data_IF_524727793747
#
_entry.id   IF_524727793747
#
_cell.length_a   1.000
_cell.length_b   1.000
_cell.length_c   1.000
_cell.angle_alpha   90.00
_cell.angle_beta   90.00
_cell.angle_gamma   90.00
#
_symmetry.space_group_name_H-M   'P 1'
#
loop_
_entity.id
_entity.type
_entity.pdbx_description
1 polymer ?
#
# COMPACT_ATOMS: atom_id res chain seq x y z
N UNK A 1 -11.36 -71.38 -1.31
CA UNK A 1 -12.13 -71.70 -3.04
C UNK A 1 -12.87 -70.57 -2.45
N UNK A 2 -12.58 -68.85 -3.26
CA UNK A 2 -13.94 -68.24 -2.90
C UNK A 2 -14.81 -68.28 -4.34
N UNK A 3 -15.99 -68.29 -4.28
CA UNK A 3 -16.74 -68.52 -5.07
C UNK A 3 -16.57 -66.99 -5.98
N UNK A 4 -17.17 -67.22 -7.26
CA UNK A 4 -16.57 -66.13 -8.45
C UNK A 4 -17.68 -64.59 -7.81
N UNK A 5 -18.87 -65.71 -6.90
CA UNK A 5 -20.15 -64.59 -6.87
C UNK A 5 -20.07 -63.54 -5.59
N UNK A 6 -18.38 -63.33 -5.22
CA UNK A 6 -18.09 -62.32 -4.27
C UNK A 6 -17.57 -61.36 -4.90
N UNK A 7 -16.62 -61.62 -5.81
CA UNK A 7 -15.80 -61.14 -6.97
C UNK A 7 -16.45 -59.91 -7.42
N UNK A 8 -17.98 -60.31 -7.65
CA UNK A 8 -18.25 -58.91 -8.68
C UNK A 8 -19.35 -57.79 -7.35
N UNK A 9 -19.60 -58.72 -6.32
CA UNK A 9 -19.66 -57.52 -5.32
C UNK A 9 -19.09 -56.91 -4.82
N UNK A 10 -17.73 -57.44 -4.69
CA UNK A 10 -16.20 -56.54 -4.11
C UNK A 10 -15.95 -55.58 -5.20
N UNK A 11 -16.23 -55.60 -6.69
CA UNK A 11 -15.62 -54.55 -7.72
C UNK A 11 -16.93 -53.79 -8.14
N UNK A 12 -17.93 -53.71 -7.55
CA UNK A 12 -19.16 -52.78 -7.56
C UNK A 12 -19.36 -52.01 -6.27
N UNK A 13 -18.47 -52.29 -5.55
CA UNK A 13 -18.65 -51.52 -3.74
C UNK A 13 -17.20 -50.48 -4.25
N UNK A 14 -15.88 -51.06 -4.91
CA UNK A 14 -14.77 -50.27 -4.91
C UNK A 14 -14.86 -49.04 -6.02
N UNK A 15 -16.13 -49.37 -6.93
CA UNK A 15 -16.56 -48.60 -7.93
C UNK A 15 -17.25 -47.14 -7.30
N UNK A 16 -18.24 -47.54 -6.87
CA UNK A 16 -18.84 -46.74 -5.70
C UNK A 16 -18.39 -45.94 -5.36
N UNK A 17 -17.27 -46.43 -4.62
CA UNK A 17 -16.88 -46.13 -3.14
C UNK A 17 -15.66 -44.58 -4.29
N UNK A 18 -14.86 -44.84 -4.95
CA UNK A 18 -14.21 -43.75 -5.85
C UNK A 18 -14.91 -42.81 -6.32
N UNK A 19 -16.33 -42.71 -6.83
CA UNK A 19 -16.78 -41.94 -7.00
C UNK A 19 -17.36 -40.55 -6.65
N UNK A 20 -17.93 -41.20 -5.32
CA UNK A 20 -18.12 -40.73 -4.20
C UNK A 20 -17.26 -39.92 -3.39
N UNK A 21 -15.81 -40.18 -3.36
CA UNK A 21 -14.78 -39.63 -3.34
C UNK A 21 -13.83 -38.26 -3.84
N UNK A 22 -14.36 -38.65 -5.27
CA UNK A 22 -14.11 -37.54 -6.10
C UNK A 22 -14.76 -36.65 -5.86
N UNK A 23 -15.83 -36.26 -5.46
CA UNK A 23 -17.18 -34.97 -5.38
C UNK A 23 -16.85 -34.54 -4.09
N UNK A 24 -16.34 -34.70 -3.26
CA UNK A 24 -15.26 -34.31 -1.73
C UNK A 24 -14.52 -33.22 -2.13
N UNK A 25 -13.57 -33.28 -3.23
CA UNK A 25 -12.65 -32.34 -3.83
C UNK A 25 -13.05 -31.73 -4.66
N UNK A 26 -14.04 -30.96 -5.09
CA UNK A 26 -14.27 -29.75 -5.94
C UNK A 26 -14.11 -28.70 -4.71
N UNK A 27 -13.04 -28.49 -4.61
CA UNK A 27 -12.09 -26.59 -4.20
C UNK A 27 -13.42 -25.49 -4.70
N UNK A 28 -14.03 -24.99 -3.85
CA UNK A 28 -14.83 -23.60 -4.65
C UNK A 28 -13.94 -22.88 -5.31
N UNK A 29 -14.00 -22.56 -6.64
CA UNK A 29 -12.99 -22.11 -7.68
C UNK A 29 -13.84 -20.48 -6.88
N UNK A 30 -13.26 -20.10 -6.30
CA UNK A 30 -13.08 -18.06 -5.70
C UNK A 30 -13.09 -17.63 -7.27
N UNK A 31 -14.42 -17.46 -7.35
CA UNK A 31 -14.04 -15.94 -8.47
C UNK A 31 -13.75 -14.76 -7.78
N UNK A 32 -11.99 -14.59 -8.56
CA UNK A 32 -11.71 -13.49 -8.56
C UNK A 32 -12.54 -12.29 -8.41
N UNK A 33 -13.26 -11.48 -7.74
CA UNK A 33 -13.94 -10.47 -8.20
C UNK A 33 -12.86 -9.85 -9.02
N UNK A 34 -13.69 -9.26 -10.20
CA UNK A 34 -12.81 -8.54 -11.51
C UNK A 34 -12.93 -6.91 -10.49
N UNK A 35 -10.86 -6.99 -10.15
CA UNK A 35 -11.00 -5.49 -9.69
C UNK A 35 -11.25 -4.50 -10.66
N UNK A 36 -11.94 -3.31 -9.50
CA UNK A 36 -12.18 -2.11 -10.93
C UNK A 36 -11.13 -1.54 -11.44
N UNK A 37 -11.22 -1.16 -12.46
CA UNK A 37 -10.39 -0.46 -13.25
C UNK A 37 -10.56 0.91 -13.28
N UNK A 38 -9.43 1.86 -12.56
CA UNK A 38 -9.49 3.18 -12.45
C UNK A 38 -9.15 3.90 -13.65
N UNK A 39 -9.74 5.19 -13.83
CA UNK A 39 -8.76 5.85 -15.13
C UNK A 39 -7.44 6.80 -14.34
N UNK A 40 -6.67 5.84 -14.36
CA UNK A 40 -5.08 6.36 -13.67
C UNK A 40 -4.12 5.77 -14.35
N UNK A 41 -3.10 6.13 -14.26
CA UNK A 41 -1.67 5.10 -14.76
C UNK A 41 -1.45 4.52 -14.18
N UNK A 42 -1.44 4.39 -12.93
CA UNK A 42 -0.88 3.67 -11.78
C UNK A 42 -2.40 3.43 -10.46
N UNK A 43 -1.81 2.61 -9.56
CA UNK A 43 -3.13 2.60 -8.54
C UNK A 43 -2.60 1.52 -7.60
N UNK A 44 -2.20 2.03 -6.58
CA UNK A 44 -2.20 0.84 -5.41
C UNK A 44 -2.90 1.45 -3.98
N UNK A 45 -3.43 0.03 -3.43
CA UNK A 45 -4.61 0.47 -2.35
C UNK A 45 -4.49 -1.02 -1.39
N UNK A 46 -4.00 -0.71 -0.22
CA UNK A 46 -3.92 -1.95 0.81
C UNK A 46 -4.83 -1.34 1.76
N UNK A 47 -4.91 -2.64 2.54
CA UNK A 47 -5.64 -2.59 3.93
C UNK A 47 -4.49 -1.96 4.78
N UNK A 48 -4.84 -1.13 5.98
CA UNK A 48 -3.90 -0.74 6.90
C UNK A 48 -3.68 -1.57 8.05
N UNK A 49 -4.19 -2.46 8.61
CA UNK A 49 -4.03 -3.22 9.25
C UNK A 49 -3.74 -4.68 8.98
N UNK A 50 -3.97 -4.93 8.08
CA UNK A 50 -3.32 -6.46 7.32
C UNK A 50 -2.57 -6.58 6.33
N UNK A 51 -1.80 -5.02 5.85
CA UNK A 51 -1.12 -5.00 4.37
C UNK A 51 -1.72 -5.99 3.44
N UNK A 52 -3.18 -6.51 3.35
CA UNK A 52 -3.61 -7.11 2.08
C UNK A 52 -3.67 -5.73 0.70
N UNK A 53 -3.08 -6.37 -0.23
CA UNK A 53 -3.46 -5.63 -1.66
C UNK A 53 -4.66 -5.81 -1.68
N UNK A 54 -5.48 -4.29 -1.74
CA UNK A 54 -6.88 -4.39 -2.59
C UNK A 54 -7.11 -3.86 -3.89
N UNK A 55 -6.09 -3.35 -4.27
CA UNK A 55 -6.59 -3.39 -5.78
C UNK A 55 -4.14 -3.29 -5.88
N UNK A 56 -3.92 -3.25 -7.19
CA UNK A 56 -2.55 -3.16 -7.70
C UNK A 56 -2.97 -3.31 -8.98
N UNK A 57 -2.70 -1.54 -9.60
CA UNK A 57 -2.96 -1.03 -10.89
C UNK A 57 -1.52 -0.43 -11.31
N UNK A 58 -0.37 -1.17 -12.05
CA UNK A 58 0.82 -1.00 -12.54
C UNK A 58 1.95 0.02 -11.18
N UNK A 59 1.54 -0.53 -10.38
CA UNK A 59 1.52 -0.22 -8.75
C UNK A 59 3.22 0.10 -8.46
N UNK A 60 3.85 -0.95 -9.48
CA UNK A 60 5.68 -0.91 -9.53
C UNK A 60 6.01 -0.11 -10.66
N UNK A 61 5.55 0.56 -11.53
CA UNK A 61 5.79 1.67 -12.65
C UNK A 61 5.96 3.01 -11.85
N UNK A 62 7.81 3.26 -12.28
CA UNK A 62 8.44 4.62 -11.83
C UNK A 62 7.53 5.56 -12.19
N UNK A 63 6.63 6.56 -11.52
CA UNK A 63 5.85 7.72 -12.40
C UNK A 63 6.54 8.68 -11.73
N UNK A 64 6.27 9.66 -12.19
CA UNK A 64 6.34 11.43 -11.78
C UNK A 64 4.86 11.79 -10.67
N UNK A 65 5.37 11.51 -9.16
CA UNK A 65 4.46 11.04 -8.40
C UNK A 65 4.13 12.80 -8.10
N UNK A 66 4.90 13.90 -8.41
CA UNK A 66 4.62 15.39 -7.70
C UNK A 66 4.54 15.77 -6.44
N UNK A 67 3.86 16.31 -6.06
CA UNK A 67 3.30 16.52 -4.33
C UNK A 67 3.28 15.82 -3.60
N UNK A 68 2.72 13.94 -4.33
CA UNK A 68 3.00 12.94 -3.25
C UNK A 68 4.17 12.87 -2.38
N UNK A 69 5.46 13.04 -3.09
CA UNK A 69 6.60 13.28 -2.63
C UNK A 69 6.35 14.17 -1.32
N UNK A 70 5.60 15.00 -0.59
CA UNK A 70 5.77 16.05 0.45
C UNK A 70 5.42 14.85 1.72
N UNK A 71 4.70 13.42 0.88
CA UNK A 71 3.54 12.65 1.83
C UNK A 71 5.00 11.93 2.61
N UNK A 72 6.84 11.40 1.83
CA UNK A 72 7.77 10.82 2.47
C UNK A 72 8.19 11.81 3.19
N UNK A 73 8.43 12.94 2.48
CA UNK A 73 9.07 14.12 3.41
C UNK A 73 8.45 14.03 4.50
N UNK A 74 7.06 13.93 5.08
CA UNK A 74 6.58 14.31 6.37
C UNK A 74 6.20 13.16 7.46
N UNK A 75 6.54 11.68 6.47
CA UNK A 75 6.78 10.41 7.14
C UNK A 75 8.09 11.10 7.53
N UNK A 76 9.11 10.99 7.00
CA UNK A 76 10.45 10.60 7.72
C UNK A 76 10.70 12.32 8.99
N UNK A 77 10.51 12.95 9.00
CA UNK A 77 9.86 14.36 9.68
C UNK A 77 9.41 13.70 11.58
N UNK A 78 7.94 13.19 11.13
CA UNK A 78 7.88 12.10 12.33
C UNK A 78 8.59 10.81 13.13
N UNK A 79 8.96 10.31 11.88
CA UNK A 79 9.68 9.32 12.38
C UNK A 79 11.30 9.88 13.28
N UNK A 80 11.78 10.65 12.49
CA UNK A 80 12.73 11.23 13.23
C UNK A 80 12.65 12.38 14.13
N UNK A 81 11.58 12.38 14.72
CA UNK A 81 11.02 13.11 16.15
C UNK A 81 10.77 11.92 16.90
N UNK A 82 9.64 10.61 16.30
CA UNK A 82 9.44 9.36 17.28
C UNK A 82 10.81 9.51 17.95
N UNK A 83 11.55 9.17 17.06
CA UNK A 83 13.28 8.53 17.25
C UNK A 83 14.32 9.71 18.47
N UNK A 84 13.75 10.65 18.17
CA UNK A 84 14.15 11.95 19.24
C UNK A 84 15.48 12.62 18.62
N UNK A 85 15.55 12.39 17.34
CA UNK A 85 16.56 13.17 16.35
C UNK A 85 15.94 14.74 16.44
N UNK A 86 14.99 14.87 16.14
CA UNK A 86 14.11 16.45 15.68
C UNK A 86 13.31 16.44 16.90
N UNK A 87 12.85 17.64 17.02
CA UNK A 87 12.39 17.71 18.62
C UNK A 87 10.73 19.15 17.88
N UNK A 88 9.90 19.05 18.10
CA UNK A 88 8.82 20.25 17.42
C UNK A 88 8.98 21.69 17.29
N UNK A 89 9.67 21.78 18.53
CA UNK A 89 9.96 23.46 19.43
C UNK A 89 11.52 23.65 18.72
N UNK A 90 12.38 22.56 17.89
CA UNK A 90 13.76 23.26 17.23
C UNK A 90 13.68 24.07 16.38
N UNK A 91 14.28 25.18 16.58
CA UNK A 91 14.40 26.46 15.41
C UNK A 91 15.39 26.40 14.33
N UNK A 92 14.74 26.54 13.12
CA UNK A 92 15.20 26.36 11.94
C UNK A 92 15.83 27.75 11.04
N UNK A 93 17.00 28.23 10.92
CA UNK A 93 17.30 29.07 10.03
C UNK A 93 16.63 28.35 8.35
N UNK A 94 16.20 29.40 7.97
CA UNK A 94 16.03 29.19 6.80
C UNK A 94 17.30 29.71 5.42
N UNK A 95 17.74 28.85 4.79
CA UNK A 95 18.94 29.14 3.92
C UNK A 95 18.30 29.98 2.74
N UNK A 96 19.80 30.44 2.28
CA UNK A 96 19.34 30.81 0.79
C UNK A 96 18.25 30.37 -0.65
N UNK A 97 18.92 28.94 -0.48
CA UNK A 97 18.36 28.36 -1.53
C UNK A 97 16.08 28.01 -0.89
N UNK A 98 16.10 27.60 -0.28
CA UNK A 98 15.02 27.64 0.69
C UNK A 98 14.29 28.62 0.64
N UNK A 99 14.82 29.68 0.79
CA UNK A 99 14.31 31.61 0.84
C UNK A 99 13.84 31.50 -1.12
N UNK A 100 14.63 30.83 -1.87
CA UNK A 100 14.62 31.46 -3.45
C UNK A 100 13.42 30.42 -3.69
N UNK A 101 13.87 29.31 -3.63
CA UNK A 101 12.39 28.06 -3.64
C UNK A 101 10.70 29.03 -3.03
N UNK A 102 10.68 29.07 -1.97
CA UNK A 102 9.94 29.60 -1.34
C UNK A 102 9.21 31.08 -1.93
N UNK A 103 9.72 31.80 -2.05
CA UNK A 103 9.27 32.90 -3.05
C UNK A 103 8.81 32.86 -4.65
N UNK A 104 9.05 31.34 -5.15
CA UNK A 104 8.71 30.95 -6.73
C UNK A 104 6.60 30.75 -6.35
N UNK A 105 6.07 31.79 -7.40
CA UNK A 105 4.75 31.63 -7.11
C UNK A 105 3.84 30.86 -8.17
N UNK A 106 5.10 30.07 -8.74
CA UNK A 106 4.60 29.00 -9.96
C UNK A 106 4.16 27.38 -9.26
N UNK A 107 4.61 27.51 -7.56
CA UNK A 107 4.54 26.30 -6.53
C UNK A 107 3.44 26.56 -5.96
N UNK A 108 2.66 25.48 -5.81
CA UNK A 108 2.25 25.52 -4.46
C UNK A 108 3.52 25.48 -2.93
N UNK A 109 3.09 26.19 -2.53
CA UNK A 109 4.20 26.90 -1.13
C UNK A 109 3.91 27.63 -0.24
N UNK A 110 4.55 27.63 0.76
CA UNK A 110 4.37 28.86 1.91
C UNK A 110 5.74 29.80 1.82
N UNK A 111 5.41 31.03 1.48
CA UNK A 111 7.21 32.23 1.32
C UNK A 111 7.42 32.19 2.92
N UNK A 112 8.51 31.63 2.97
CA UNK A 112 9.87 31.72 3.67
C UNK A 112 10.40 33.35 4.04
N UNK A 113 10.77 34.13 5.38
CA UNK A 113 11.29 34.86 5.64
C UNK A 113 12.89 34.07 6.23
N UNK A 114 13.83 34.92 5.63
CA UNK A 114 15.53 34.49 5.69
C UNK A 114 15.88 35.36 7.41
N UNK A 115 15.16 36.90 7.89
CA UNK A 115 14.84 37.34 8.95
C UNK A 115 14.69 36.65 10.18
N UNK A 116 13.98 35.85 10.08
CA UNK A 116 13.36 34.79 11.63
C UNK A 116 13.49 33.15 11.68
N UNK A 117 13.55 32.72 12.47
CA UNK A 117 13.77 31.18 12.93
C UNK A 117 11.96 30.96 12.51
N UNK A 118 12.30 29.21 12.49
CA UNK A 118 10.80 28.64 12.43
C UNK A 118 11.33 27.38 13.16
N UNK A 119 9.76 27.53 14.08
CA UNK A 119 9.99 25.89 14.44
C UNK A 119 9.62 24.65 13.49
N UNK A 120 10.27 23.76 13.65
CA UNK A 120 10.04 22.55 13.49
C UNK A 120 8.09 21.94 12.82
N UNK A 121 7.35 22.58 13.92
CA UNK A 121 6.00 22.25 14.22
C UNK A 121 5.51 23.44 12.95
N UNK A 122 5.85 24.43 12.75
CA UNK A 122 5.67 25.62 11.82
C UNK A 122 6.04 25.15 10.53
N UNK A 123 7.21 24.88 10.09
CA UNK A 123 7.60 24.26 8.57
C UNK A 123 6.98 23.23 8.44
N UNK A 124 6.78 21.79 9.38
CA UNK A 124 5.84 21.11 9.22
C UNK A 124 3.98 21.11 8.50
N UNK A 125 3.79 22.34 9.21
CA UNK A 125 2.25 22.52 9.05
C UNK A 125 2.56 23.84 7.73
N UNK A 126 3.50 23.44 7.50
CA UNK A 126 3.62 24.78 6.10
C UNK A 126 3.48 23.80 4.88
N UNK A 127 4.35 22.66 4.74
CA UNK A 127 4.49 21.80 4.13
C UNK A 127 3.34 20.48 3.64
N UNK A 128 2.19 20.78 4.57
CA UNK A 128 0.67 19.84 4.62
C UNK A 128 -0.17 20.82 3.39
N UNK A 129 0.18 21.84 2.79
CA UNK A 129 -0.63 23.12 2.27
C UNK A 129 0.19 23.52 0.71
#
# INVERSE_FOLDING_TARGET
>A
MITIKNRKMIMGTISAASVLVNSLFVAPVALAAEQPSIDAKAAFVIEDETDKVLMNQNGDEALGIASMTKMLSIYLILEAIEEGKLAWDKQITVSDYVYKVSQNYNFSNVPLRQDITYSVEELYQSALI
#
